data_IF_947675516053
#
_entry.id   IF_947675516053
#
_cell.length_a   1.000
_cell.length_b   1.000
_cell.length_c   1.000
_cell.angle_alpha   90.00
_cell.angle_beta   90.00
_cell.angle_gamma   90.00
#
_symmetry.space_group_name_H-M   'P 1'
#
loop_
_entity.id
_entity.type
_entity.pdbx_description
1 polymer ?
#
# COMPACT_ATOMS: atom_id res chain seq x y z
N UNK A 1 -66.25 28.32 11.53
CA UNK A 1 -65.74 29.61 10.37
C UNK A 1 -64.19 29.82 11.24
N UNK A 2 -63.27 29.73 10.46
CA UNK A 2 -62.41 30.14 9.93
C UNK A 2 -60.81 29.10 9.43
N UNK A 3 -61.25 28.76 7.96
CA UNK A 3 -60.86 28.16 6.94
C UNK A 3 -60.23 29.25 6.37
N UNK A 4 -59.14 28.82 5.62
CA UNK A 4 -58.39 29.36 4.21
C UNK A 4 -57.56 30.67 4.64
N UNK A 5 -56.20 30.57 4.89
CA UNK A 5 -55.11 31.16 4.73
C UNK A 5 -53.52 29.91 5.10
N UNK A 6 -53.65 29.16 4.06
CA UNK A 6 -51.73 28.82 4.13
C UNK A 6 -52.00 28.01 2.91
N UNK A 7 -52.08 28.43 2.13
CA UNK A 7 -51.65 27.92 0.47
C UNK A 7 -50.67 28.89 -0.33
N UNK A 8 -49.84 29.74 -0.96
CA UNK A 8 -49.25 30.20 -1.36
C UNK A 8 -48.03 31.10 -0.67
N UNK A 9 -46.81 30.03 0.03
CA UNK A 9 -45.66 30.03 -0.26
C UNK A 9 -44.64 29.14 0.08
N UNK A 10 -44.62 28.21 -1.25
CA UNK A 10 -43.57 27.44 -1.06
C UNK A 10 -43.61 26.84 -2.91
N UNK A 11 -43.16 28.20 -3.65
CA UNK A 11 -42.84 28.03 -4.99
C UNK A 11 -41.96 29.08 -5.41
N UNK A 12 -41.02 29.15 -4.76
CA UNK A 12 -39.59 30.26 -4.98
C UNK A 12 -38.18 29.32 -4.63
N UNK A 13 -37.03 29.28 -5.47
CA UNK A 13 -35.47 28.74 -5.31
C UNK A 13 -35.19 26.66 -5.14
N UNK A 14 -36.22 26.43 -6.07
CA UNK A 14 -35.03 25.34 -6.86
C UNK A 14 -34.65 26.06 -8.37
N UNK A 15 -33.00 26.46 -8.25
CA UNK A 15 -32.41 26.84 -9.34
C UNK A 15 -32.30 25.69 -9.74
N UNK A 16 -31.77 25.25 -10.86
CA UNK A 16 -30.81 23.78 -10.88
C UNK A 16 -29.62 23.96 -11.04
N UNK A 17 -29.56 22.85 -10.24
CA UNK A 17 -28.33 22.64 -9.80
C UNK A 17 -27.16 21.72 -11.01
N UNK A 18 -26.73 22.77 -11.88
CA UNK A 18 -25.96 22.02 -13.02
C UNK A 18 -24.83 21.06 -12.69
N UNK A 19 -25.11 19.89 -12.67
CA UNK A 19 -24.24 19.14 -11.91
C UNK A 19 -22.77 19.09 -12.73
N UNK A 20 -21.32 19.47 -11.46
CA UNK A 20 -20.38 19.80 -11.69
C UNK A 20 -19.69 18.92 -12.57
N UNK A 21 -20.38 17.67 -12.21
CA UNK A 21 -19.90 16.58 -13.13
C UNK A 21 -19.50 16.26 -14.66
N UNK A 22 -20.65 16.74 -15.30
CA UNK A 22 -20.88 16.91 -16.73
C UNK A 22 -19.49 17.80 -17.69
N UNK A 23 -18.72 19.03 -17.01
CA UNK A 23 -17.64 19.44 -17.16
C UNK A 23 -16.38 18.38 -17.29
N UNK A 24 -16.29 18.28 -16.10
CA UNK A 24 -14.66 17.09 -16.51
C UNK A 24 -15.24 16.10 -17.28
N UNK A 25 -16.65 15.11 -17.40
CA UNK A 25 -16.58 14.15 -18.49
C UNK A 25 -15.74 14.77 -19.30
N UNK A 26 -16.41 15.80 -19.78
CA UNK A 26 -16.24 16.02 -21.32
C UNK A 26 -14.75 16.17 -21.69
N UNK A 27 -13.51 16.74 -20.55
CA UNK A 27 -12.28 17.41 -20.36
C UNK A 27 -11.73 15.82 -20.57
N UNK A 28 -12.53 15.03 -19.69
CA UNK A 28 -11.54 13.57 -19.61
C UNK A 28 -11.74 12.64 -21.00
N UNK A 29 -12.70 12.92 -21.69
CA UNK A 29 -12.51 12.09 -22.73
C UNK A 29 -11.43 12.21 -24.14
N UNK A 30 -10.66 13.63 -23.78
CA UNK A 30 -9.88 13.76 -24.57
C UNK A 30 -8.01 13.86 -25.20
N UNK A 31 -7.79 13.12 -23.26
CA UNK A 31 -6.77 13.12 -22.96
C UNK A 31 -6.70 11.70 -22.74
N UNK A 32 -6.97 10.93 -22.93
CA UNK A 32 -5.92 9.41 -22.33
C UNK A 32 -6.12 8.12 -23.62
N UNK A 33 -4.86 7.90 -23.20
CA UNK A 33 -4.51 6.34 -24.41
C UNK A 33 -5.21 5.24 -23.51
N UNK A 34 -5.45 4.65 -24.53
CA UNK A 34 -6.02 2.95 -23.56
C UNK A 34 -4.92 2.05 -22.93
N UNK A 35 -4.40 2.32 -21.87
CA UNK A 35 -3.29 2.34 -21.76
C UNK A 35 -2.97 3.29 -20.56
N UNK A 36 -1.84 2.55 -19.11
CA UNK A 36 -1.76 2.92 -18.01
C UNK A 36 -0.62 2.50 -17.83
N UNK A 37 0.07 3.16 -17.05
CA UNK A 37 1.70 2.88 -16.31
C UNK A 37 1.72 3.07 -14.90
N UNK A 38 2.10 1.36 -14.39
CA UNK A 38 2.20 1.61 -12.73
C UNK A 38 3.74 1.69 -12.34
N UNK A 39 4.04 2.43 -11.71
CA UNK A 39 5.40 2.76 -11.19
C UNK A 39 5.39 1.88 -9.80
N UNK A 40 7.40 0.97 -9.93
CA UNK A 40 7.87 1.36 -8.30
C UNK A 40 8.31 2.25 -7.95
N UNK A 41 8.64 2.83 -6.68
CA UNK A 41 9.12 4.09 -6.38
C UNK A 41 10.54 3.95 -6.26
N UNK A 42 11.50 3.13 -5.22
CA UNK A 42 12.22 2.78 -4.95
C UNK A 42 13.28 2.02 -5.90
N UNK A 43 14.44 2.56 -6.54
CA UNK A 43 14.65 2.23 -7.94
C UNK A 43 14.54 2.41 -9.09
N UNK A 44 13.40 2.88 -9.14
CA UNK A 44 12.87 3.36 -10.03
C UNK A 44 12.46 4.97 -10.27
N UNK A 45 11.90 5.64 -9.40
CA UNK A 45 12.00 6.86 -9.50
C UNK A 45 12.67 7.64 -8.86
N UNK A 46 13.28 7.23 -7.26
CA UNK A 46 13.81 7.79 -6.40
C UNK A 46 14.90 6.83 -6.15
N UNK A 47 15.97 6.91 -4.99
CA UNK A 47 17.20 5.92 -4.64
C UNK A 47 17.17 6.62 -3.38
N UNK A 48 16.87 5.89 -2.38
CA UNK A 48 16.67 6.72 -0.83
C UNK A 48 16.35 8.13 -0.66
N UNK A 49 17.13 9.02 -0.64
CA UNK A 49 16.83 10.35 -0.78
C UNK A 49 17.47 11.18 -1.94
N UNK A 50 17.58 10.51 -3.08
CA UNK A 50 18.21 10.86 -4.35
C UNK A 50 16.87 10.84 -5.38
N UNK A 51 16.71 11.35 -6.48
CA UNK A 51 15.84 11.37 -7.59
C UNK A 51 16.32 10.18 -8.62
N UNK A 52 15.77 9.34 -9.05
CA UNK A 52 16.34 9.20 -10.91
C UNK A 52 16.69 10.02 -11.82
N UNK A 53 17.55 10.48 -11.82
CA UNK A 53 17.38 11.74 -13.00
C UNK A 53 16.53 12.24 -14.12
N UNK A 54 16.11 10.60 -14.80
CA UNK A 54 15.46 10.69 -15.67
C UNK A 54 13.71 10.61 -15.69
N UNK A 55 13.44 10.22 -13.93
CA UNK A 55 12.12 10.26 -13.60
C UNK A 55 11.48 11.22 -13.73
N UNK A 56 12.00 12.48 -13.35
CA UNK A 56 11.14 13.72 -13.60
C UNK A 56 10.64 13.71 -15.39
N UNK A 57 11.71 13.68 -15.85
CA UNK A 57 11.24 13.20 -17.77
C UNK A 57 9.99 12.40 -17.86
N UNK A 58 10.29 11.08 -17.29
CA UNK A 58 9.47 10.19 -17.19
C UNK A 58 7.58 10.40 -17.51
N UNK A 59 7.95 11.42 -15.80
CA UNK A 59 6.04 11.82 -15.68
C UNK A 59 5.78 12.72 -16.67
N UNK A 60 6.92 14.17 -17.29
CA UNK A 60 6.61 14.97 -18.09
C UNK A 60 5.86 14.48 -18.99
N UNK A 61 6.34 12.99 -19.84
CA UNK A 61 5.95 12.59 -21.46
C UNK A 61 4.81 12.13 -20.81
N UNK A 62 4.53 11.32 -19.67
CA UNK A 62 3.50 10.29 -19.44
C UNK A 62 2.19 11.93 -19.19
N UNK A 63 2.50 12.76 -19.07
CA UNK A 63 1.20 13.65 -18.88
C UNK A 63 1.09 15.09 -20.09
N UNK A 64 1.82 14.30 -21.24
CA UNK A 64 1.09 15.00 -22.22
C UNK A 64 2.36 15.35 -23.36
N UNK A 65 3.43 15.59 -23.04
CA UNK A 65 4.77 15.64 -23.69
C UNK A 65 5.39 14.89 -24.19
N UNK A 66 4.76 14.35 -25.04
CA UNK A 66 5.19 12.86 -26.03
C UNK A 66 4.64 12.96 -27.47
N UNK A 67 5.15 12.38 -28.26
CA UNK A 67 4.55 12.58 -29.67
C UNK A 67 3.15 12.21 -29.82
N UNK A 68 2.76 11.71 -28.93
CA UNK A 68 1.02 11.50 -29.23
C UNK A 68 0.38 12.78 -28.60
N UNK A 69 1.05 13.79 -27.76
CA UNK A 69 -0.03 14.82 -26.92
C UNK A 69 -0.89 14.80 -26.47
N UNK A 70 -0.73 12.93 -25.83
CA UNK A 70 -1.86 12.57 -24.72
C UNK A 70 -1.46 12.23 -23.58
N UNK A 71 -1.87 12.64 -22.41
CA UNK A 71 -2.02 11.66 -21.43
C UNK A 71 -1.82 10.25 -21.04
N UNK A 72 -1.17 9.56 -20.08
CA UNK A 72 -1.50 8.61 -19.98
C UNK A 72 -1.27 8.60 -18.35
N UNK A 73 -2.66 7.94 -18.02
CA UNK A 73 -2.81 7.77 -16.43
C UNK A 73 -1.88 6.95 -16.32
N UNK A 74 -1.40 7.33 -14.76
CA UNK A 74 -0.21 6.31 -14.28
C UNK A 74 -0.63 6.25 -12.23
N UNK A 75 -0.06 5.02 -11.82
CA UNK A 75 -0.04 5.34 -10.24
C UNK A 75 1.31 4.81 -10.32
N UNK A 76 1.83 4.99 -8.75
CA UNK A 76 2.71 4.45 -7.67
C UNK A 76 2.39 3.13 -7.38
N UNK A 77 3.43 1.96 -7.11
CA UNK A 77 2.84 0.60 -6.47
C UNK A 77 4.05 0.15 -5.99
N UNK A 78 3.86 0.63 -4.18
CA UNK A 78 5.78 0.49 -3.32
C UNK A 78 5.20 -0.68 -2.32
N UNK A 79 6.45 -1.57 -1.91
CA UNK A 79 6.02 -2.33 -0.93
C UNK A 79 6.50 -1.43 0.52
N UNK A 80 6.76 -0.15 0.45
CA UNK A 80 7.06 0.50 1.03
C UNK A 80 5.34 0.93 2.45
N UNK A 81 5.69 1.19 3.23
CA UNK A 81 4.54 1.22 4.05
C UNK A 81 4.58 2.57 5.26
N UNK A 82 3.90 2.23 6.42
CA UNK A 82 4.30 3.07 7.31
C UNK A 82 3.86 4.58 7.59
N UNK A 83 3.49 4.97 5.86
CA UNK A 83 2.90 6.32 5.91
C UNK A 83 1.36 6.34 5.43
N UNK A 84 0.61 7.35 5.54
CA UNK A 84 -0.40 7.81 4.54
C UNK A 84 -0.07 7.72 3.27
N UNK A 85 -1.09 7.47 2.27
CA UNK A 85 -0.91 8.11 0.47
C UNK A 85 -1.00 9.34 0.63
N UNK A 86 -1.19 9.99 1.34
CA UNK A 86 -1.02 11.95 0.87
C UNK A 86 0.43 11.71 1.74
N UNK A 87 0.66 11.32 2.89
CA UNK A 87 2.10 11.76 3.03
C UNK A 87 2.99 11.30 2.10
N UNK A 88 3.49 10.27 1.43
CA UNK A 88 4.04 9.64 0.40
C UNK A 88 3.90 10.35 -0.89
N UNK A 89 2.77 10.89 -1.04
CA UNK A 89 2.85 11.41 -2.56
C UNK A 89 3.03 12.91 -2.25
N UNK A 90 2.95 13.65 -1.24
CA UNK A 90 3.87 14.81 -1.01
C UNK A 90 4.66 14.30 -0.71
N UNK A 91 5.75 13.48 -0.58
CA UNK A 91 7.16 13.45 -0.18
C UNK A 91 7.79 13.06 -1.87
N UNK A 92 7.52 12.42 -2.42
CA UNK A 92 7.48 12.11 -3.82
C UNK A 92 7.20 13.54 -4.50
N UNK A 93 6.30 13.78 -4.55
CA UNK A 93 5.77 15.45 -5.29
C UNK A 93 7.17 16.48 -4.92
N UNK A 94 7.49 16.38 -3.63
CA UNK A 94 8.45 17.31 -3.35
C UNK A 94 10.07 16.82 -3.90
N UNK A 95 10.06 15.52 -3.92
CA UNK A 95 11.25 15.01 -4.34
C UNK A 95 11.85 15.13 -5.99
N UNK A 96 10.70 14.91 -6.61
CA UNK A 96 10.13 15.46 -8.04
C UNK A 96 10.17 16.60 -9.07
N UNK A 97 9.67 17.24 -7.83
CA UNK A 97 9.12 18.49 -8.37
C UNK A 97 8.08 18.08 -9.38
N UNK A 98 7.61 17.22 -9.11
CA UNK A 98 6.19 17.09 -9.86
C UNK A 98 4.80 16.77 -8.89
N UNK A 99 3.76 17.26 -9.43
CA UNK A 99 2.47 16.68 -8.58
C UNK A 99 2.04 15.39 -8.56
N UNK A 100 1.60 15.07 -7.92
CA UNK A 100 1.36 13.61 -7.23
C UNK A 100 0.18 13.84 -6.39
N UNK A 101 -1.10 13.04 -7.05
CA UNK A 101 -2.13 13.11 -5.67
C UNK A 101 -2.39 11.45 -4.76
N UNK A 102 -2.41 11.65 -3.43
CA UNK A 102 -2.70 10.90 -2.84
C UNK A 102 -3.28 9.55 -3.79
N UNK A 103 -4.49 9.99 -4.48
CA UNK A 103 -5.48 8.61 -5.03
C UNK A 103 -4.21 8.25 -5.92
N UNK A 104 -3.25 8.51 -6.60
CA UNK A 104 -2.67 7.40 -7.26
C UNK A 104 -1.22 6.64 -6.62
N UNK A 105 -1.00 6.56 -5.42
CA UNK A 105 -0.59 5.94 -4.65
C UNK A 105 -1.34 4.64 -3.62
N UNK A 106 -0.24 3.56 -4.14
CA UNK A 106 -0.56 2.31 -3.67
C UNK A 106 0.54 2.05 -2.74
N UNK A 107 0.48 2.08 -1.20
CA UNK A 107 0.75 1.35 -0.46
C UNK A 107 1.38 -0.27 0.00
N UNK A 108 1.65 -1.09 0.32
CA UNK A 108 2.09 -2.46 0.89
C UNK A 108 1.09 -2.79 1.51
N UNK A 109 0.47 -2.04 2.60
CA UNK A 109 -0.91 -1.86 3.73
C UNK A 109 -1.93 -1.33 2.88
N UNK A 110 -2.23 -0.43 1.39
CA UNK A 110 -3.47 0.07 1.33
C UNK A 110 -4.58 -0.65 0.80
N UNK A 111 -3.87 -1.90 0.09
CA UNK A 111 -5.83 -2.91 0.37
C UNK A 111 -6.14 -3.64 1.48
N UNK A 112 -4.97 -3.36 2.63
CA UNK A 112 -5.66 -3.42 4.01
C UNK A 112 -6.71 -3.05 4.34
N UNK A 113 -7.17 -1.44 4.16
CA UNK A 113 -8.09 -1.08 4.04
C UNK A 113 -9.74 -1.94 3.84
N UNK A 114 -10.02 -2.68 3.06
CA UNK A 114 -11.13 -3.46 2.43
C UNK A 114 -11.28 -4.44 3.36
N UNK A 115 -10.74 -4.81 4.47
CA UNK A 115 -10.51 -5.23 6.15
C UNK A 115 -11.81 -4.67 6.88
N UNK A 116 -11.26 -3.07 6.81
CA UNK A 116 -12.21 -2.37 7.85
C UNK A 116 -13.85 -2.72 7.75
N UNK A 117 -14.69 -2.69 6.81
CA UNK A 117 -15.98 -2.57 7.02
C UNK A 117 -16.05 -4.13 7.97
N UNK A 118 -14.70 -5.49 8.08
CA UNK A 118 -14.94 -6.56 8.61
C UNK A 118 -14.56 -6.40 9.87
N UNK A 119 -13.60 -5.60 10.48
CA UNK A 119 -13.08 -5.25 11.49
C UNK A 119 -13.52 -3.69 12.22
N UNK A 120 -14.25 -3.33 11.81
CA UNK A 120 -14.89 -1.95 12.33
C UNK A 120 -14.86 -1.70 13.90
N UNK A 121 -15.81 -2.62 13.94
CA UNK A 121 -16.31 -2.53 15.50
C UNK A 121 -15.02 -3.11 16.41
N UNK A 122 -14.46 -4.23 15.98
CA UNK A 122 -13.48 -5.23 16.46
C UNK A 122 -12.25 -4.57 16.87
N UNK A 123 -11.36 -5.52 18.15
CA UNK A 123 -10.19 -4.73 18.67
C UNK A 123 -9.17 -5.48 17.48
N UNK A 124 -8.68 -4.74 16.65
CA UNK A 124 -7.20 -5.28 15.92
C UNK A 124 -5.95 -4.60 16.81
N UNK A 125 -4.87 -5.43 16.24
CA UNK A 125 -3.15 -4.92 16.95
C UNK A 125 -2.74 -4.42 15.90
N UNK A 126 -2.37 -3.48 15.66
CA UNK A 126 -1.05 -3.05 14.74
C UNK A 126 -0.31 -2.63 14.88
N UNK A 127 0.90 -3.68 13.82
CA UNK A 127 2.44 -3.81 13.92
C UNK A 127 3.46 -2.78 12.86
N UNK A 128 4.01 -2.59 13.34
CA UNK A 128 5.04 -1.27 13.00
C UNK A 128 4.87 -0.12 12.82
N UNK A 129 6.23 0.62 12.36
CA UNK A 129 6.72 2.28 12.02
C UNK A 129 7.19 2.42 13.83
N UNK A 130 7.11 3.48 14.03
CA UNK A 130 7.89 4.26 14.95
C UNK A 130 6.34 4.57 15.79
N UNK A 131 6.30 4.67 17.11
CA UNK A 131 5.39 5.26 18.06
C UNK A 131 3.94 4.78 17.92
N UNK A 132 2.94 5.34 17.74
CA UNK A 132 1.51 5.05 16.99
C UNK A 132 1.10 5.15 15.09
N UNK A 133 2.54 5.86 14.62
CA UNK A 133 1.48 5.89 13.52
C UNK A 133 0.90 4.66 12.12
N UNK A 134 1.80 4.21 12.43
CA UNK A 134 0.68 2.54 11.63
C UNK A 134 -0.65 2.52 12.45
N UNK A 135 -0.81 2.62 13.74
CA UNK A 135 -2.67 3.24 14.03
C UNK A 135 -3.17 4.09 13.75
N UNK A 136 -2.55 5.25 13.36
CA UNK A 136 -3.24 6.70 12.73
C UNK A 136 -3.55 6.12 11.35
N UNK A 137 -2.67 5.40 10.83
CA UNK A 137 -3.13 4.88 9.52
C UNK A 137 -4.13 4.11 9.17
N UNK A 138 -4.44 3.07 10.27
CA UNK A 138 -5.31 2.49 10.32
C UNK A 138 -6.77 3.16 10.89
N UNK A 139 -6.69 3.51 11.71
CA UNK A 139 -7.68 4.51 11.95
C UNK A 139 -8.63 5.33 10.98
N UNK A 140 -7.54 5.73 9.68
CA UNK A 140 -7.63 6.85 8.57
C UNK A 140 -8.57 6.09 7.44
N UNK A 141 -8.31 4.59 7.79
CA UNK A 141 -8.79 2.92 6.67
C UNK A 141 -10.37 2.77 7.52
N UNK A 142 -10.97 3.75 8.58
CA UNK A 142 -12.09 3.04 9.57
C UNK A 142 -11.82 1.39 10.72
N UNK A 143 -10.53 1.66 10.80
CA UNK A 143 -10.43 0.91 11.87
C UNK A 143 -10.95 1.74 13.33
N UNK A 144 -11.92 1.31 14.01
CA UNK A 144 -11.91 1.98 15.45
C UNK A 144 -11.07 1.97 16.74
N UNK A 145 -10.97 0.17 16.84
CA UNK A 145 -10.47 -0.02 17.86
C UNK A 145 -9.33 -0.46 17.57
N UNK A 146 -8.35 0.49 17.52
CA UNK A 146 -6.55 0.21 17.73
C UNK A 146 -5.53 0.15 18.50
N UNK A 147 -4.95 -1.13 19.03
CA UNK A 147 -4.04 -1.13 19.58
C UNK A 147 -2.59 -1.54 19.14
N UNK A 148 -1.47 -0.72 19.93
CA UNK A 148 0.20 -1.18 19.40
C UNK A 148 0.84 -1.79 20.60
N UNK A 149 1.78 -2.37 19.91
CA UNK A 149 3.12 -3.33 20.81
C UNK A 149 3.04 -2.09 22.00
N UNK A 150 2.95 -0.94 21.68
CA UNK A 150 3.25 0.05 23.51
C UNK A 150 2.20 0.32 23.99
N UNK A 151 1.22 -0.12 23.27
CA UNK A 151 -0.02 -0.10 24.53
C UNK A 151 -0.14 -1.07 25.28
N UNK A 152 0.16 -2.35 25.52
CA UNK A 152 0.55 -3.46 25.41
C UNK A 152 1.44 -3.63 26.47
N UNK A 153 2.42 -2.79 26.21
CA UNK A 153 4.17 -3.10 27.21
C UNK A 153 3.36 -1.69 28.37
N UNK A 154 2.59 -0.78 28.17
CA UNK A 154 1.99 0.10 29.35
C UNK A 154 1.01 -0.48 29.87
N UNK A 155 0.14 -1.50 29.55
CA UNK A 155 -0.54 -1.86 30.10
C UNK A 155 0.34 -2.89 31.63
N UNK A 156 1.32 -3.62 30.93
CA UNK A 156 1.97 -4.61 32.08
C UNK A 156 3.29 -4.61 31.17
N UNK A 157 4.15 -3.75 31.52
CA UNK A 157 5.89 -3.82 31.61
C UNK A 157 6.19 -5.20 31.49
N UNK A 158 6.07 -6.28 32.26
CA UNK A 158 6.26 -7.18 32.18
C UNK A 158 6.43 -8.11 31.10
N UNK A 159 5.34 -7.89 30.09
CA UNK A 159 4.92 -8.75 29.09
C UNK A 159 6.65 -8.25 28.40
N UNK A 160 6.97 -7.54 28.35
CA UNK A 160 8.17 -6.93 27.56
C UNK A 160 9.28 -6.59 28.43
N UNK A 161 10.12 -6.76 29.50
CA UNK A 161 11.01 -5.99 30.82
C UNK A 161 11.98 -5.11 30.24
N UNK A 162 12.24 -5.62 28.64
CA UNK A 162 13.23 -5.24 28.28
C UNK A 162 13.49 -3.11 28.02
N UNK A 163 12.48 -2.33 27.65
CA UNK A 163 12.33 -1.47 27.53
C UNK A 163 11.53 -0.65 28.29
N UNK A 164 11.89 0.36 28.78
CA UNK A 164 11.02 1.53 29.32
C UNK A 164 10.06 2.69 28.52
N UNK A 165 8.81 2.93 28.47
CA UNK A 165 8.62 3.83 27.30
C UNK A 165 8.65 5.05 28.13
N UNK A 166 8.76 6.14 27.52
CA UNK A 166 9.39 7.38 27.62
C UNK A 166 7.95 8.25 28.06
N UNK A 167 8.28 8.94 28.53
CA UNK A 167 6.98 10.01 28.91
C UNK A 167 6.10 10.87 27.60
N UNK A 168 6.67 10.64 26.88
CA UNK A 168 6.27 11.02 25.04
C UNK A 168 5.56 9.81 24.59
N UNK A 169 5.87 8.77 25.05
CA UNK A 169 5.52 7.75 24.23
C UNK A 169 3.67 7.94 24.20
N UNK A 170 3.16 7.77 22.64
CA UNK A 170 1.88 7.98 22.65
C UNK A 170 0.67 6.65 23.18
N UNK A 171 0.48 6.50 24.11
CA UNK A 171 0.14 5.08 24.29
C UNK A 171 -1.47 5.03 24.48
N UNK A 172 -2.47 3.62 24.51
CA UNK A 172 -3.68 3.85 24.42
C UNK A 172 -4.14 3.15 26.05
N UNK A 173 -4.88 3.08 27.11
CA UNK A 173 -5.01 2.47 28.33
C UNK A 173 -5.57 1.78 28.00
N UNK A 174 -5.72 0.32 28.08
CA UNK A 174 -6.69 -0.74 27.86
C UNK A 174 -6.63 -2.10 28.65
N UNK A 175 -7.39 -2.90 28.92
CA UNK A 175 -7.33 -3.98 29.76
C UNK A 175 -7.30 -5.25 28.84
N UNK A 176 -6.29 -5.26 28.07
CA UNK A 176 -5.93 -6.93 27.39
C UNK A 176 -6.53 -7.77 27.83
N UNK A 177 -6.87 -8.28 29.22
CA UNK A 177 -7.23 -9.39 29.32
C UNK A 177 -8.55 -9.46 29.31
N UNK A 178 -9.47 -8.29 28.70
CA UNK A 178 -10.89 -8.27 28.90
C UNK A 178 -11.42 -7.70 27.38
N UNK A 179 -10.42 -7.12 26.60
CA UNK A 179 -10.71 -6.91 25.60
C UNK A 179 -9.84 -7.91 24.41
N UNK A 180 -10.26 -8.54 23.89
CA UNK A 180 -10.02 -9.40 23.03
C UNK A 180 -9.38 -8.82 21.74
N UNK A 181 -8.16 -9.62 21.46
CA UNK A 181 -8.20 -8.89 19.55
C UNK A 181 -8.57 -9.83 18.53
N UNK A 182 -9.16 -9.26 17.66
CA UNK A 182 -9.92 -10.06 16.32
C UNK A 182 -8.97 -10.27 15.18
N UNK A 183 -7.97 -9.42 14.84
CA UNK A 183 -6.70 -9.81 14.23
C UNK A 183 -5.21 -8.99 14.43
N UNK A 184 -4.26 -9.33 13.84
CA UNK A 184 -3.53 -9.23 14.05
C UNK A 184 -2.56 -8.65 12.87
N UNK A 185 -2.66 -7.56 12.52
CA UNK A 185 -1.96 -6.35 11.04
C UNK A 185 -0.67 -5.62 11.41
N UNK A 186 0.26 -6.12 10.60
CA UNK A 186 1.38 -6.14 10.06
C UNK A 186 1.61 -4.92 9.22
N UNK A 187 1.62 -3.77 9.00
CA UNK A 187 1.42 -2.56 8.60
C UNK A 187 2.49 -2.17 8.15
N UNK A 188 3.88 -1.91 8.88
CA UNK A 188 5.06 -1.99 8.23
C UNK A 188 6.14 -2.61 9.35
N UNK A 189 7.16 -2.40 8.60
CA UNK A 189 8.64 -3.00 9.07
C UNK A 189 8.89 -2.70 10.88
N UNK A 190 8.66 -3.73 11.81
CA UNK A 190 8.85 -3.68 12.88
C UNK A 190 9.82 -3.03 13.67
N UNK A 191 10.12 -2.19 14.35
CA UNK A 191 11.20 -1.20 14.89
C UNK A 191 11.66 -1.72 16.13
N UNK A 192 11.24 -2.78 16.89
CA UNK A 192 11.66 -3.51 17.86
C UNK A 192 11.01 -5.12 17.81
N UNK A 193 11.97 -5.94 16.52
CA UNK A 193 11.36 -7.27 16.49
C UNK A 193 11.42 -8.11 17.75
N UNK A 194 11.98 -8.28 18.77
CA UNK A 194 11.98 -8.91 19.65
C UNK A 194 10.57 -8.58 20.39
N UNK A 195 10.26 -7.48 20.68
CA UNK A 195 9.28 -6.78 21.61
C UNK A 195 7.55 -7.31 20.65
N UNK A 196 7.91 -6.86 19.23
CA UNK A 196 6.78 -7.16 18.09
C UNK A 196 6.90 -9.03 18.29
N UNK A 197 8.05 -9.27 17.93
CA UNK A 197 7.75 -11.12 17.61
C UNK A 197 6.92 -11.65 19.35
N UNK A 198 7.29 -11.07 20.22
CA UNK A 198 6.68 -11.59 21.73
C UNK A 198 5.18 -10.92 21.65
N UNK A 199 4.80 -10.57 21.58
CA UNK A 199 3.58 -9.76 21.66
C UNK A 199 2.83 -10.61 20.32
N UNK A 200 3.34 -10.55 18.90
CA UNK A 200 2.00 -11.09 18.25
C UNK A 200 2.14 -12.39 18.63
N UNK A 201 3.31 -13.01 19.14
CA UNK A 201 3.28 -14.50 19.12
C UNK A 201 2.42 -14.88 20.20
N UNK A 202 1.88 -13.94 21.37
CA UNK A 202 1.14 -14.18 22.58
C UNK A 202 -0.31 -13.82 21.86
N UNK A 203 -0.48 -13.05 21.18
CA UNK A 203 -2.19 -12.59 20.78
C UNK A 203 -2.28 -13.64 20.21
N UNK A 204 -1.28 -14.49 18.93
CA UNK A 204 -2.23 -15.78 17.85
C UNK A 204 -1.85 -16.90 18.72
N UNK A 205 -1.65 -17.01 20.21
CA UNK A 205 -1.47 -18.34 20.80
C UNK A 205 -2.62 -18.06 22.24
N UNK A 206 -3.34 -17.15 22.31
CA UNK A 206 -3.91 -16.51 23.58
C UNK A 206 -5.22 -17.20 23.24
N UNK A 207 -6.48 -17.70 24.20
CA UNK A 207 -7.15 -18.31 24.31
C UNK A 207 -8.26 -16.99 23.24
N UNK A 208 -9.01 -16.71 22.36
CA UNK A 208 -10.01 -16.03 21.67
C UNK A 208 -9.23 -14.54 21.35
N UNK A 209 -7.84 -14.05 20.95
CA UNK A 209 -7.24 -13.07 21.60
C UNK A 209 -7.05 -12.16 22.38
N UNK A 210 -7.43 -13.10 23.68
CA UNK A 210 -7.20 -12.34 25.06
C UNK A 210 -5.55 -12.31 25.93
N UNK A 211 -4.98 -11.95 26.17
CA UNK A 211 -3.79 -11.61 26.95
C UNK A 211 -4.19 -11.84 28.18
N UNK A 212 -3.03 -12.18 28.67
CA UNK A 212 -3.08 -12.98 30.40
C UNK A 212 -4.26 -14.37 30.36
N UNK A 213 -4.73 -14.78 29.16
CA UNK A 213 -5.58 -15.51 29.12
C UNK A 213 -4.45 -17.29 28.81
N UNK A 214 -5.11 -18.67 28.98
CA UNK A 214 -4.34 -19.97 29.17
C UNK A 214 -3.96 -20.07 27.61
N UNK A 215 -2.77 -20.02 27.15
CA UNK A 215 -2.18 -20.68 25.69
C UNK A 215 -2.96 -21.47 24.92
N UNK A 216 -3.46 -21.64 24.02
CA UNK A 216 -3.71 -22.85 23.19
C UNK A 216 -2.55 -23.00 22.26
N UNK A 217 -2.72 -24.29 21.67
CA UNK A 217 -1.66 -25.19 21.18
C UNK A 217 -1.92 -24.81 19.67
N UNK A 218 -3.26 -24.04 19.54
CA UNK A 218 -3.20 -23.42 17.83
C UNK A 218 -3.24 -21.83 17.80
N UNK A 219 -3.09 -21.38 16.48
CA UNK A 219 -4.14 -20.09 16.49
C UNK A 219 -5.69 -19.83 16.52
N UNK A 220 -5.82 -18.63 16.96
CA UNK A 220 -6.82 -18.10 17.46
C UNK A 220 -7.62 -17.17 16.72
N UNK A 221 -6.39 -16.04 16.51
CA UNK A 221 -6.46 -15.02 15.84
C UNK A 221 -6.12 -14.97 14.62
N UNK A 222 -6.55 -14.21 13.25
CA UNK A 222 -5.90 -14.09 11.96
C UNK A 222 -4.82 -13.44 11.43
N UNK A 223 -4.07 -13.06 11.21
CA UNK A 223 -2.60 -12.28 10.84
C UNK A 223 -2.60 -12.41 9.30
N UNK A 224 -2.51 -10.75 9.26
CA UNK A 224 -2.16 -10.19 7.98
C UNK A 224 -0.61 -9.45 8.19
N UNK A 225 -0.25 -9.39 6.87
CA UNK A 225 1.09 -8.95 6.75
C UNK A 225 1.33 -8.44 5.16
N UNK A 226 1.44 -6.74 5.39
CA UNK A 226 2.06 -6.13 4.32
C UNK A 226 2.83 -6.18 3.29
N UNK A 227 3.98 -6.94 3.57
CA UNK A 227 5.13 -7.06 2.58
C UNK A 227 5.49 -8.12 2.85
N UNK A 228 6.66 -8.63 1.81
CA UNK A 228 7.19 -10.04 2.04
C UNK A 228 8.66 -9.46 1.80
N UNK A 229 9.26 -8.59 1.56
CA UNK A 229 10.62 -8.27 1.30
C UNK A 229 11.25 -8.53 2.12
N UNK A 230 12.33 -9.32 2.45
CA UNK A 230 13.49 -10.33 3.08
C UNK A 230 13.85 -8.92 3.11
N UNK A 231 14.75 -8.02 2.39
CA UNK A 231 15.35 -7.21 2.46
C UNK A 231 14.59 -6.00 1.54
N UNK A 232 15.62 -4.77 2.52
CA UNK A 232 15.55 -3.54 1.05
C UNK A 232 16.99 -2.54 1.47
N UNK A 233 16.99 -2.07 0.34
CA UNK A 233 18.06 -1.61 0.03
C UNK A 233 17.62 0.19 0.25
N UNK A 234 19.01 1.08 1.07
CA UNK A 234 18.87 2.28 2.02
C UNK A 234 20.42 2.62 1.35
N UNK A 235 20.85 4.18 2.07
CA UNK A 235 21.93 4.67 1.97
C UNK A 235 23.31 3.57 2.34
N UNK A 236 22.89 2.89 3.39
CA UNK A 236 24.26 1.74 3.61
C UNK A 236 24.18 0.71 2.56
N UNK A 237 25.70 0.45 2.37
CA UNK A 237 26.01 -0.18 1.66
C UNK A 237 25.53 -2.00 1.39
N UNK A 238 24.84 -2.07 2.54
CA UNK A 238 24.20 -3.51 2.53
C UNK A 238 23.01 -3.55 2.40
N UNK A 239 21.59 -4.66 2.04
CA UNK A 239 20.89 -4.14 2.58
C UNK A 239 20.45 -4.57 3.66
N UNK A 240 19.26 -4.22 4.44
CA UNK A 240 18.15 -3.85 5.69
C UNK A 240 17.17 -5.12 5.64
N UNK A 241 16.93 -5.20 6.53
CA UNK A 241 16.10 -6.12 6.84
C UNK A 241 14.71 -5.67 6.65
N UNK A 242 13.75 -5.91 5.92
CA UNK A 242 12.32 -5.77 5.71
C UNK A 242 11.15 -6.46 6.78
N UNK A 243 9.89 -6.51 6.76
CA UNK A 243 8.57 -7.29 7.11
C UNK A 243 8.88 -8.69 6.96
N UNK A 244 9.53 -8.92 5.59
CA UNK A 244 9.71 -10.90 5.90
C UNK A 244 10.78 -11.04 6.46
N UNK A 245 11.53 -10.74 6.81
CA UNK A 245 12.66 -10.87 7.85
C UNK A 245 12.19 -11.06 9.34
N UNK A 246 11.22 -10.00 9.73
CA UNK A 246 10.16 -10.07 11.13
C UNK A 246 9.33 -11.37 10.64
N UNK A 247 8.89 -11.95 9.04
CA UNK A 247 7.71 -12.66 9.47
C UNK A 247 8.72 -14.16 9.82
N UNK A 248 9.49 -14.22 8.76
CA UNK A 248 10.57 -15.33 9.04
C UNK A 248 10.88 -15.69 10.58
N UNK A 249 11.14 -14.67 11.01
CA UNK A 249 11.43 -14.81 12.67
C UNK A 249 10.35 -15.15 13.66
N UNK A 250 9.17 -14.80 13.05
CA UNK A 250 7.82 -15.07 13.66
C UNK A 250 7.25 -16.50 13.47
N UNK A 251 7.45 -16.88 12.48
CA UNK A 251 7.16 -18.03 11.77
C UNK A 251 7.61 -19.23 12.53
N UNK A 252 9.49 -19.41 12.66
CA UNK A 252 10.17 -19.76 13.46
C UNK A 252 9.79 -19.96 14.91
N UNK A 253 9.87 -18.60 15.46
CA UNK A 253 9.31 -18.97 17.13
C UNK A 253 7.99 -19.80 17.05
N UNK A 254 7.05 -19.23 15.74
CA UNK A 254 5.73 -20.33 16.21
C UNK A 254 5.85 -21.61 16.10
N UNK A 255 6.88 -22.21 15.43
CA UNK A 255 6.64 -23.95 14.75
C UNK A 255 7.92 -23.91 16.00
N UNK A 256 8.61 -23.32 17.01
CA UNK A 256 9.43 -23.93 18.01
C UNK A 256 8.25 -24.04 19.02
N UNK A 257 7.08 -22.76 18.87
CA UNK A 257 6.75 -23.07 20.89
C UNK A 257 5.33 -23.74 20.71
N UNK A 258 4.78 -24.12 19.34
CA UNK A 258 3.65 -25.13 18.99
C UNK A 258 4.02 -26.49 18.01
N UNK A 259 4.97 -26.78 18.78
CA UNK A 259 5.81 -27.97 18.07
C UNK A 259 5.27 -28.92 16.40
N UNK A 260 5.71 -27.70 15.97
CA UNK A 260 5.81 -27.95 14.37
C UNK A 260 4.40 -27.08 13.90
N UNK A 261 3.74 -26.45 14.52
CA UNK A 261 2.30 -26.36 14.05
C UNK A 261 2.54 -24.93 13.07
N UNK A 262 1.92 -24.70 12.14
CA UNK A 262 1.85 -23.91 10.21
C UNK A 262 1.32 -23.07 11.00
N UNK A 263 2.17 -21.72 10.53
CA UNK A 263 1.66 -20.31 11.05
C UNK A 263 0.94 -20.05 9.96
N UNK A 264 -0.42 -19.34 10.20
CA UNK A 264 -1.33 -19.48 9.26
C UNK A 264 -1.94 -17.94 8.59
N UNK A 265 -1.36 -17.24 7.53
CA UNK A 265 -1.52 -15.57 7.76
C UNK A 265 -1.85 -15.26 5.93
N UNK A 266 -2.29 -14.38 5.80
CA UNK A 266 -2.47 -13.47 4.39
C UNK A 266 -1.93 -12.94 4.70
N UNK A 267 -0.97 -12.53 3.40
CA UNK A 267 0.03 -11.44 2.27
C UNK A 267 -0.60 -11.07 1.63
N UNK A 268 -0.18 -9.43 1.65
CA UNK A 268 -0.41 -8.33 1.05
C UNK A 268 0.96 -7.76 0.34
N UNK A 269 1.01 -6.60 -0.18
CA UNK A 269 2.12 -6.25 -1.44
C UNK A 269 2.16 -6.76 -3.07
N UNK A 270 3.72 -6.63 -3.14
CA UNK A 270 3.76 -7.30 -4.22
C UNK A 270 4.89 -8.03 -4.11
N UNK A 271 4.65 -9.50 -4.71
CA UNK A 271 4.30 -10.38 -6.35
C UNK A 271 2.51 -10.53 -5.80
N UNK A 272 1.90 -10.11 -4.81
CA UNK A 272 0.67 -10.76 -5.00
C UNK A 272 -0.60 -9.98 -5.38
N UNK A 273 -1.29 -10.96 -5.53
CA UNK A 273 -2.22 -10.30 -6.58
C UNK A 273 -3.23 -9.22 -5.97
N UNK A 274 -3.50 -9.12 -4.78
CA UNK A 274 -4.46 -8.56 -4.17
C UNK A 274 -3.84 -6.81 -4.40
N UNK A 275 -2.57 -6.87 -4.30
CA UNK A 275 -2.14 -5.37 -4.83
C UNK A 275 -2.39 -4.47 -5.93
N UNK A 276 -2.57 -6.10 -6.89
CA UNK A 276 -2.39 -5.54 -8.16
C UNK A 276 -3.62 -4.96 -8.75
N UNK A 277 -4.92 -6.08 -8.14
CA UNK A 277 -5.86 -5.73 -8.13
C UNK A 277 -6.44 -4.17 -8.06
N UNK A 278 -6.27 -4.17 -6.70
CA UNK A 278 -6.13 -2.49 -5.63
C UNK A 278 -5.24 -1.20 -6.65
N UNK A 279 -4.39 -1.61 -7.23
CA UNK A 279 -3.89 -0.68 -8.60
C UNK A 279 -5.10 -0.44 -9.58
N UNK A 280 -5.38 -1.44 -10.35
CA UNK A 280 -6.42 -1.35 -11.52
C UNK A 280 -7.43 -0.92 -10.58
N UNK A 281 -8.25 -0.84 -9.38
CA UNK A 281 -8.93 -0.22 -9.06
C UNK A 281 -9.06 1.48 -8.87
N UNK A 282 -7.31 1.82 -8.09
CA UNK A 282 -6.71 2.93 -8.18
C UNK A 282 -6.91 3.67 -9.57
N UNK A 283 -6.38 2.81 -10.74
CA UNK A 283 -6.02 3.64 -12.17
C UNK A 283 -7.55 3.71 -12.51
N UNK A 284 -8.30 2.69 -12.52
CA UNK A 284 -10.10 2.99 -12.53
C UNK A 284 -10.53 4.01 -12.39
N UNK A 285 -10.45 4.55 -11.30
CA UNK A 285 -10.80 5.56 -10.26
C UNK A 285 -10.31 7.05 -10.89
N UNK A 286 -8.89 6.70 -11.31
CA UNK A 286 -8.63 7.88 -11.93
C UNK A 286 -8.90 8.53 -13.09
N UNK A 287 -9.34 7.75 -14.25
CA UNK A 287 -9.57 7.91 -15.42
C UNK A 287 -11.70 8.28 -15.57
N UNK A 288 -12.01 7.63 -14.27
CA UNK A 288 -14.00 7.58 -15.00
C UNK A 288 -14.23 8.70 -15.68
N UNK A 289 -15.74 8.10 -16.56
CA UNK A 289 -16.24 7.23 -16.58
C UNK A 289 -16.22 5.93 -17.70
N UNK A 290 -15.86 4.93 -16.86
CA UNK A 290 -16.97 3.80 -17.99
C UNK A 290 -16.82 2.67 -19.17
N UNK A 291 -15.70 3.21 -19.51
CA UNK A 291 -15.18 2.43 -20.97
C UNK A 291 -14.18 1.68 -21.11
N UNK A 292 -13.41 2.03 -20.25
CA UNK A 292 -11.78 1.74 -20.06
C UNK A 292 -11.48 -0.09 -19.28
N UNK A 293 -11.99 -0.65 -19.12
CA UNK A 293 -12.47 -2.34 -18.77
C UNK A 293 -11.00 -3.47 -19.47
N UNK A 294 -10.61 -2.72 -20.44
CA UNK A 294 -9.65 -3.47 -21.24
C UNK A 294 -8.29 -2.53 -21.82
N UNK A 295 -7.90 -1.96 -20.50
CA UNK A 295 -6.83 -1.16 -20.37
C UNK A 295 -5.54 -2.09 -20.78
N UNK A 296 -4.14 -1.81 -21.49
CA UNK A 296 -3.20 -2.22 -21.43
C UNK A 296 -2.43 -1.51 -19.90
N UNK A 297 -1.98 -2.18 -19.05
CA UNK A 297 -1.19 -1.74 -18.01
C UNK A 297 0.38 -1.92 -18.19
N UNK A 298 0.85 -1.02 -18.02
CA UNK A 298 2.61 -1.56 -18.38
C UNK A 298 3.60 -0.93 -16.65
N UNK A 299 3.81 -2.25 -16.34
CA UNK A 299 4.29 -2.09 -14.73
C UNK A 299 5.88 -1.63 -15.23
N UNK A 300 6.55 -0.52 -14.56
CA UNK A 300 8.16 -0.41 -14.33
C UNK A 300 8.53 -0.90 -13.24
N UNK A 301 9.78 -1.73 -12.92
CA UNK A 301 9.79 -2.22 -11.45
C UNK A 301 11.29 -2.41 -11.76
N UNK A 302 12.11 -2.60 -10.85
CA UNK A 302 13.59 -2.93 -10.54
C UNK A 302 13.83 -4.14 -9.57
N UNK A 303 12.68 -4.80 -9.27
CA UNK A 303 12.78 -6.22 -8.30
C UNK A 303 12.44 -7.58 -9.18
N UNK A 304 12.71 -8.10 -10.15
CA UNK A 304 12.21 -9.25 -10.94
C UNK A 304 11.42 -10.53 -9.63
N UNK A 305 11.56 -10.28 -8.58
CA UNK A 305 10.85 -11.27 -7.81
C UNK A 305 9.22 -10.57 -7.29
N UNK A 306 9.81 -8.82 -7.27
CA UNK A 306 8.21 -8.49 -6.36
C UNK A 306 7.52 -8.01 -7.82
N UNK A 307 7.88 -6.80 -8.71
CA UNK A 307 7.41 -6.32 -9.42
C UNK A 307 7.03 -6.76 -10.44
N UNK A 308 8.09 -7.31 -11.18
CA UNK A 308 7.99 -8.40 -12.46
C UNK A 308 6.95 -9.53 -12.43
N UNK A 309 7.43 -10.56 -11.53
CA UNK A 309 6.96 -11.56 -10.91
C UNK A 309 4.84 -11.48 -10.83
N UNK A 310 5.17 -10.56 -10.29
CA UNK A 310 3.30 -10.03 -9.94
C UNK A 310 2.85 -9.33 -11.15
N UNK A 311 3.50 -8.80 -12.01
CA UNK A 311 3.06 -7.86 -13.23
C UNK A 311 2.54 -8.45 -14.25
N UNK A 312 3.35 -9.40 -14.50
CA UNK A 312 3.30 -10.68 -15.27
C UNK A 312 1.72 -11.60 -14.48
N UNK A 313 2.15 -12.03 -13.38
CA UNK A 313 0.99 -12.92 -13.11
C UNK A 313 -0.81 -11.88 -13.05
N UNK A 314 -0.52 -10.35 -13.11
CA UNK A 314 -1.20 -9.96 -13.61
C UNK A 314 -2.05 -9.87 -14.85
N UNK A 315 -0.53 -10.32 -15.63
CA UNK A 315 -1.22 -10.00 -16.83
C UNK A 315 -0.91 -8.88 -17.93
N UNK A 316 -0.12 -8.03 -16.64
CA UNK A 316 0.83 -6.64 -17.13
C UNK A 316 1.58 -6.70 -18.07
N UNK A 317 2.34 -5.85 -18.91
CA UNK A 317 3.15 -5.84 -19.55
C UNK A 317 4.42 -5.06 -19.04
N UNK A 318 4.92 -5.81 -18.26
CA UNK A 318 6.80 -5.76 -17.22
C UNK A 318 7.67 -5.13 -17.93
N UNK A 319 8.26 -4.14 -17.40
CA UNK A 319 9.57 -3.53 -17.82
C UNK A 319 10.10 -3.30 -16.71
N UNK A 320 11.53 -4.08 -16.52
CA UNK A 320 12.28 -4.12 -15.56
C UNK A 320 13.41 -3.18 -16.14
N UNK A 321 13.69 -2.03 -14.90
CA UNK A 321 15.07 -1.51 -14.98
C UNK A 321 16.41 -1.65 -14.33
N UNK A 322 17.82 -1.45 -14.28
CA UNK A 322 18.06 -1.42 -14.22
C UNK A 322 19.06 -0.39 -12.94
N UNK A 323 18.03 0.25 -12.45
CA UNK A 323 18.91 1.96 -11.25
C UNK A 323 18.18 1.28 -10.08
N UNK A 324 17.96 0.06 -9.76
CA UNK A 324 17.44 -0.39 -8.62
C UNK A 324 18.37 -1.45 -8.01
N UNK A 325 18.16 -2.58 -7.59
CA UNK A 325 18.43 -3.81 -6.96
C UNK A 325 18.96 -5.11 -8.55
N UNK A 326 17.84 -4.69 -9.61
CA UNK A 326 18.59 -5.63 -10.80
C UNK A 326 19.83 -5.23 -11.20
N UNK A 327 20.64 -6.15 -11.86
CA UNK A 327 21.74 -5.89 -12.92
C UNK A 327 21.91 -6.99 -13.94
N UNK A 328 21.89 -6.75 -15.06
CA UNK A 328 21.98 -7.88 -16.21
C UNK A 328 20.83 -7.62 -17.60
N UNK A 329 20.99 -8.77 -18.05
CA UNK A 329 20.56 -8.57 -19.48
C UNK A 329 18.88 -8.69 -19.32
N UNK A 330 18.56 -10.11 -18.45
CA UNK A 330 17.12 -10.35 -18.37
C UNK A 330 17.29 -11.21 -17.01
N UNK A 331 16.26 -11.22 -15.75
CA UNK A 331 15.61 -12.39 -14.97
C UNK A 331 15.31 -13.59 -15.64
N UNK A 332 16.10 -14.78 -15.39
CA UNK A 332 16.30 -16.02 -15.88
C UNK A 332 14.51 -16.87 -15.04
N UNK A 333 14.19 -16.49 -13.85
CA UNK A 333 12.92 -17.22 -13.06
C UNK A 333 11.62 -16.01 -13.14
N UNK A 334 12.22 -14.89 -12.98
CA UNK A 334 10.85 -13.72 -13.45
C UNK A 334 11.40 -13.14 -14.76
N UNK A 335 11.11 -13.76 -15.56
CA UNK A 335 11.87 -12.49 -16.90
C UNK A 335 10.81 -11.38 -17.60
N UNK A 336 11.23 -10.37 -17.20
CA UNK A 336 10.10 -9.28 -17.68
C UNK A 336 10.03 -9.14 -19.06
N UNK A 337 8.84 -8.50 -19.88
CA UNK A 337 8.75 -8.23 -21.25
C UNK A 337 9.84 -7.48 -21.86
N UNK A 338 10.24 -6.39 -20.99
CA UNK A 338 11.22 -5.47 -21.82
C UNK A 338 12.60 -5.26 -20.53
N UNK A 339 13.27 -5.08 -20.45
CA UNK A 339 14.27 -4.81 -19.81
C UNK A 339 15.38 -3.48 -20.47
N UNK A 340 15.53 -2.12 -19.62
CA UNK A 340 15.95 -1.09 -19.63
C UNK A 340 17.10 -0.56 -18.88
N UNK A 341 17.71 0.62 -19.41
CA UNK A 341 18.16 1.06 -18.59
C UNK A 341 17.67 1.96 -17.00
N UNK A 342 17.15 2.11 -18.04
CA UNK A 342 16.07 3.39 -16.77
C UNK A 342 14.61 3.89 -16.58
N UNK A 343 13.71 4.59 -16.23
CA UNK A 343 12.67 5.17 -16.16
C UNK A 343 12.03 5.62 -17.69
N UNK A 344 13.25 6.29 -17.98
CA UNK A 344 12.81 7.48 -19.03
C UNK A 344 12.81 6.72 -20.12
N UNK A 345 13.68 5.91 -20.36
CA UNK A 345 13.94 4.40 -21.68
C UNK A 345 12.41 3.58 -21.47
N UNK A 346 12.30 3.53 -20.64
CA UNK A 346 10.84 2.44 -20.20
C UNK A 346 9.23 3.36 -20.92
N UNK A 347 9.52 4.72 -20.53
CA UNK A 347 8.49 5.66 -20.81
C UNK A 347 8.26 5.85 -22.14
N UNK A 348 9.64 6.10 -22.94
CA UNK A 348 9.53 6.16 -24.21
C UNK A 348 9.27 4.50 -25.13
N UNK A 349 9.95 3.76 -24.81
CA UNK A 349 9.59 2.92 -25.01
C UNK A 349 7.81 2.47 -25.09
N UNK A 350 7.26 2.58 -23.89
CA UNK A 350 5.57 2.26 -24.01
C UNK A 350 5.00 3.37 -24.67
N UNK A 351 5.36 5.06 -24.84
CA UNK A 351 4.99 6.00 -26.16
C UNK A 351 5.15 5.27 -27.38
N UNK A 352 6.21 4.81 -27.88
CA UNK A 352 6.60 4.14 -28.85
C UNK A 352 5.92 3.07 -29.09
N UNK A 353 5.20 1.72 -28.58
CA UNK A 353 4.55 0.74 -28.99
C UNK A 353 3.13 1.75 -28.78
N UNK A 354 2.65 2.70 -28.02
CA UNK A 354 1.25 2.94 -28.39
C UNK A 354 0.95 3.75 -29.60
N UNK A 355 1.92 4.48 -29.67
CA UNK A 355 2.53 5.41 -30.87
C UNK A 355 1.82 4.48 -32.39
N UNK A 356 2.61 3.50 -32.07
CA UNK A 356 2.71 2.17 -33.47
C UNK A 356 0.80 1.60 -33.41
N UNK A 357 0.56 1.48 -32.66
CA UNK A 357 -0.84 0.62 -32.21
C UNK A 357 -1.92 1.51 -32.39
N UNK A 358 -1.70 3.51 -32.64
CA UNK A 358 -2.58 4.48 -32.92
C UNK A 358 -2.72 5.19 -34.41
N UNK A 359 -1.74 4.78 -35.18
CA UNK A 359 -1.10 4.86 -36.21
C UNK A 359 -1.52 3.36 -36.98
N UNK A 360 -2.02 2.35 -37.08
CA UNK A 360 -2.50 1.10 -37.17
C UNK A 360 -4.07 1.09 -37.18
#
# INVERSE_FOLDING_TARGET
MASTIATALTRALRRPQTPLSCKRQLHAQKWHLDAAVVFDIDGVLVRGKQTIREARRALDMLSGQNKLNRRVPFALLTNGGGVSEQAKASQISRMLGFEISADQVVLAHSPMQALAPKYHDSHVLVVGGPDRQCADIAHMYGFRNVSTPNDIVAWRPEIWPFITLGPEARVERRQFDKHPFAAVMVFHDSFDFGRDLQIVTDVLRSRDGRLGAEYVGRQTVPLYLSNADLIFSNEYVRPRFGQGAFHECLRAMWSALTRGASLEYTRYGKPFAVQYRHAEQVLDALVAPANCRHRRIYAIGDNPAADIAGANAAGWTSILVRTGVFSGANDSENPAHLVVDHVGDAVEKIIDIEHQRFTL
#
